data_IF_204510116412
#
_entry.id   IF_204510116412
#
_cell.length_a   1.000
_cell.length_b   1.000
_cell.length_c   1.000
_cell.angle_alpha   90.00
_cell.angle_beta   90.00
_cell.angle_gamma   90.00
#
_symmetry.space_group_name_H-M   'P 1'
#
loop_
_entity.id
_entity.type
_entity.pdbx_description
1 polymer ?
#
# COMPACT_ATOMS: atom_id res chain seq x y z
N UNK A 1 0.89 -14.07 22.94
CA UNK A 1 1.61 -13.18 23.76
C UNK A 1 1.93 -12.23 22.95
N UNK A 2 0.82 -10.96 23.00
CA UNK A 2 1.06 -9.23 22.46
C UNK A 2 2.99 -8.99 23.17
N UNK A 3 3.81 -8.51 22.60
CA UNK A 3 4.96 -8.05 23.09
C UNK A 3 4.65 -6.85 23.54
N UNK A 4 5.56 -6.59 24.78
CA UNK A 4 4.78 -5.15 25.62
C UNK A 4 5.76 -4.28 25.49
N UNK A 5 5.25 -3.44 24.57
CA UNK A 5 5.49 -1.58 23.67
C UNK A 5 5.42 -0.58 24.38
N UNK A 6 6.32 0.23 24.81
CA UNK A 6 5.94 1.53 25.30
C UNK A 6 6.43 2.67 24.26
N UNK A 7 5.85 3.46 24.25
CA UNK A 7 6.06 4.48 23.06
C UNK A 7 6.78 5.52 23.79
N UNK A 8 8.18 5.81 23.84
CA UNK A 8 8.95 7.06 24.48
C UNK A 8 9.04 8.22 24.22
N UNK A 9 8.80 8.37 22.55
CA UNK A 9 8.74 9.19 21.69
C UNK A 9 8.59 9.09 20.35
N UNK A 10 7.34 10.41 19.76
CA UNK A 10 7.20 10.68 18.56
C UNK A 10 7.14 11.65 18.15
N UNK A 11 8.31 11.84 17.15
CA UNK A 11 8.90 13.23 16.57
C UNK A 11 8.64 13.02 15.00
N UNK A 12 7.73 14.10 14.65
CA UNK A 12 7.67 14.29 13.45
C UNK A 12 8.83 15.02 13.08
N UNK A 13 9.62 14.53 11.55
CA UNK A 13 11.10 14.75 10.73
C UNK A 13 10.21 15.49 9.66
N UNK A 14 8.92 14.97 9.16
CA UNK A 14 8.76 15.85 7.93
C UNK A 14 7.25 15.25 7.96
N UNK A 15 6.22 16.45 7.78
CA UNK A 15 5.32 16.23 7.09
C UNK A 15 4.19 17.33 5.53
N UNK A 16 5.10 17.17 5.13
CA UNK A 16 4.72 17.42 3.15
C UNK A 16 3.44 17.30 3.38
N UNK A 17 3.95 15.78 2.65
CA UNK A 17 2.16 15.06 1.76
C UNK A 17 2.26 13.71 2.67
N UNK A 18 3.10 13.10 3.25
CA UNK A 18 3.10 11.68 3.86
C UNK A 18 3.86 12.32 5.31
N UNK A 19 3.97 11.74 6.43
CA UNK A 19 4.47 12.07 7.66
C UNK A 19 5.51 11.08 7.86
N UNK A 20 6.67 11.48 7.54
CA UNK A 20 7.75 11.06 8.68
C UNK A 20 8.32 11.23 10.03
N UNK A 21 8.19 10.20 10.36
CA UNK A 21 8.32 9.97 11.83
C UNK A 21 9.76 9.07 12.46
N UNK A 22 10.11 9.54 13.70
CA UNK A 22 11.16 9.12 14.29
C UNK A 22 10.57 8.77 15.43
N UNK A 23 10.09 7.52 16.24
CA UNK A 23 9.72 6.73 16.64
C UNK A 23 10.84 6.20 17.78
N UNK A 24 11.01 6.26 19.03
CA UNK A 24 11.58 6.25 20.35
C UNK A 24 10.49 5.28 21.18
N UNK A 25 10.75 3.63 21.06
CA UNK A 25 9.91 3.21 21.55
C UNK A 25 10.63 2.09 22.58
N UNK A 26 10.26 1.32 23.89
CA UNK A 26 10.86 0.39 24.62
C UNK A 26 10.28 -1.14 24.30
N UNK A 27 10.59 -2.02 23.86
CA UNK A 27 10.56 -3.37 23.96
C UNK A 27 10.89 -4.43 24.76
N UNK A 28 9.82 -5.16 25.66
CA UNK A 28 10.44 -6.09 26.59
C UNK A 28 10.21 -7.37 25.52
N UNK A 29 11.17 -7.87 25.91
CA UNK A 29 11.88 -9.14 25.62
C UNK A 29 11.19 -10.32 26.28
N UNK A 30 11.37 -11.67 25.76
CA UNK A 30 10.34 -12.66 26.62
C UNK A 30 11.53 -13.06 27.70
N UNK A 31 12.55 -12.77 27.67
CA UNK A 31 13.52 -12.75 28.81
C UNK A 31 13.32 -11.55 30.05
N UNK A 32 12.30 -10.48 29.94
CA UNK A 32 11.59 -9.19 30.53
C UNK A 32 12.71 -8.36 30.62
N UNK A 33 13.86 -8.70 30.16
CA UNK A 33 15.12 -7.19 29.55
C UNK A 33 14.19 -6.19 28.45
N UNK A 34 14.29 -5.02 28.93
CA UNK A 34 13.98 -4.12 28.05
C UNK A 34 14.75 -3.51 27.33
N UNK A 35 14.34 -3.35 25.64
CA UNK A 35 15.22 -2.61 25.04
C UNK A 35 14.78 -1.37 24.15
N UNK A 36 15.81 -0.32 24.08
CA UNK A 36 15.34 0.75 23.35
C UNK A 36 15.44 0.77 22.22
N UNK A 37 15.00 1.26 21.11
CA UNK A 37 14.90 1.33 19.58
C UNK A 37 14.46 2.69 19.24
N UNK A 38 14.83 2.99 18.34
CA UNK A 38 14.44 4.18 17.39
C UNK A 38 14.26 3.84 16.15
N UNK A 39 13.21 3.64 15.53
CA UNK A 39 13.14 3.75 13.84
C UNK A 39 12.65 4.66 13.36
N UNK A 40 13.01 5.41 12.17
CA UNK A 40 12.46 5.91 11.18
C UNK A 40 11.36 5.13 10.24
N UNK A 41 9.72 5.95 10.92
CA UNK A 41 8.23 5.62 10.44
C UNK A 41 7.92 6.52 9.16
N UNK A 42 7.98 6.04 7.87
CA UNK A 42 7.34 6.77 7.00
C UNK A 42 5.66 6.37 6.58
N UNK A 43 4.84 7.43 7.19
CA UNK A 43 3.27 6.57 7.03
C UNK A 43 3.03 6.92 5.48
N UNK A 44 2.50 6.42 5.05
CA UNK A 44 1.57 6.77 3.82
C UNK A 44 0.70 6.39 3.51
N UNK A 45 -0.37 5.99 4.72
CA UNK A 45 -1.73 5.54 4.84
C UNK A 45 -1.75 4.14 4.65
N UNK A 46 -3.04 3.27 4.45
CA UNK A 46 -3.33 2.14 3.57
C UNK A 46 -3.75 2.15 2.67
N UNK A 47 -3.33 0.83 1.20
CA UNK A 47 -3.72 1.07 0.16
C UNK A 47 -4.68 0.28 0.17
N UNK A 48 -5.47 -0.09 -1.13
CA UNK A 48 -6.07 -1.44 -1.54
C UNK A 48 -5.28 -1.59 -2.71
N UNK A 49 -5.84 -3.01 -3.95
CA UNK A 49 -4.97 -2.95 -4.74
C UNK A 49 -6.38 -4.46 -4.92
N UNK A 50 -6.51 -4.62 -6.41
CA UNK A 50 -7.25 -5.41 -7.24
C UNK A 50 -6.65 -6.27 -7.97
N UNK A 51 -7.03 -7.32 -8.47
CA UNK A 51 -6.23 -8.58 -9.47
C UNK A 51 -7.46 -8.80 -10.18
N UNK A 52 -7.65 -8.52 -11.25
CA UNK A 52 -9.11 -9.14 -12.46
C UNK A 52 -8.50 -10.14 -12.63
N UNK A 53 -9.26 -11.41 -12.85
CA UNK A 53 -8.80 -12.42 -13.54
C UNK A 53 -10.01 -12.88 -14.28
N UNK A 54 -9.98 -13.62 -15.62
CA UNK A 54 -10.87 -13.93 -16.24
C UNK A 54 -10.75 -15.35 -16.47
N UNK A 55 -12.03 -16.04 -15.66
CA UNK A 55 -11.78 -17.35 -15.91
C UNK A 55 -11.81 -18.35 -17.22
N UNK A 56 -12.94 -17.99 -18.09
CA UNK A 56 -12.71 -18.56 -19.28
C UNK A 56 -11.97 -18.11 -20.06
N UNK A 57 -10.95 -16.97 -20.27
CA UNK A 57 -10.08 -16.56 -20.83
C UNK A 57 -8.36 -16.97 -20.50
N UNK A 58 -8.87 -17.31 -18.91
CA UNK A 58 -7.21 -17.68 -18.42
C UNK A 58 -6.15 -16.46 -18.35
N UNK A 59 -7.06 -14.78 -18.44
CA UNK A 59 -6.26 -13.73 -18.80
C UNK A 59 -6.30 -13.06 -17.35
N UNK A 60 -5.35 -12.30 -17.49
CA UNK A 60 -5.54 -11.31 -16.11
C UNK A 60 -5.23 -9.63 -16.63
N UNK A 61 -6.05 -8.91 -16.14
CA UNK A 61 -5.71 -7.31 -16.48
C UNK A 61 -4.88 -6.78 -15.59
N UNK A 62 -3.92 -6.22 -16.01
CA UNK A 62 -2.48 -5.32 -15.60
C UNK A 62 -2.61 -3.34 -15.87
N UNK A 63 -2.02 -3.08 -15.19
CA UNK A 63 -2.38 -1.54 -15.60
C UNK A 63 -0.68 -1.20 -15.57
N UNK A 64 -0.16 -0.53 -16.39
CA UNK A 64 1.48 0.08 -16.95
C UNK A 64 0.98 1.72 -16.35
N UNK A 65 2.04 2.28 -15.62
CA UNK A 65 2.20 3.13 -14.59
C UNK A 65 3.26 3.77 -15.19
N UNK A 66 4.09 5.36 -15.06
CA UNK A 66 5.17 5.77 -14.83
C UNK A 66 5.20 5.74 -12.88
N UNK A 67 6.74 5.31 -12.55
CA UNK A 67 6.30 5.09 -11.14
C UNK A 67 8.02 5.37 -10.76
N UNK A 68 8.18 7.19 -10.43
CA UNK A 68 9.18 7.92 -9.87
C UNK A 68 10.11 7.18 -8.87
N UNK A 69 9.92 6.22 -8.01
CA UNK A 69 10.53 5.81 -7.14
C UNK A 69 11.25 4.38 -7.59
N UNK A 70 11.02 3.60 -8.73
CA UNK A 70 11.14 2.59 -9.12
C UNK A 70 12.29 3.09 -10.45
N UNK A 71 12.18 4.21 -10.91
CA UNK A 71 13.13 5.30 -11.69
C UNK A 71 13.92 5.78 -11.14
N UNK A 72 13.88 6.37 -9.96
CA UNK A 72 15.88 6.64 -9.37
C UNK A 72 16.24 4.93 -8.69
N UNK A 73 15.80 4.29 -8.45
CA UNK A 73 16.21 2.76 -8.19
C UNK A 73 16.56 1.63 -8.89
N UNK A 74 16.95 2.12 -10.58
CA UNK A 74 17.43 1.15 -11.37
C UNK A 74 16.14 1.04 -12.33
N UNK A 75 14.87 1.47 -11.93
CA UNK A 75 14.22 0.83 -13.51
C UNK A 75 14.15 1.97 -15.09
N UNK A 76 14.91 1.64 -15.65
CA UNK A 76 15.06 2.83 -16.75
C UNK A 76 14.21 3.34 -17.19
N UNK A 77 13.10 2.61 -17.92
CA UNK A 77 11.36 3.76 -18.25
C UNK A 77 10.68 4.09 -17.17
N UNK A 78 11.66 3.68 -15.79
CA UNK A 78 9.72 4.21 -14.73
C UNK A 78 8.91 3.29 -14.54
N UNK A 79 8.55 2.98 -15.92
CA UNK A 79 7.22 2.31 -16.16
C UNK A 79 7.04 0.63 -15.31
N UNK A 80 6.13 0.61 -14.30
CA UNK A 80 5.92 -0.47 -13.71
C UNK A 80 4.47 -1.08 -14.25
N UNK A 81 4.81 -2.40 -14.64
CA UNK A 81 3.50 -3.03 -14.84
C UNK A 81 2.54 -3.83 -13.15
N UNK A 82 1.68 -3.47 -12.90
CA UNK A 82 1.24 -3.15 -11.66
C UNK A 82 -0.51 -3.72 -11.63
N UNK A 83 -1.10 -4.33 -10.69
CA UNK A 83 -2.28 -4.69 -10.29
C UNK A 83 -2.83 -3.30 -9.98
N UNK A 84 -4.21 -3.24 -10.37
CA UNK A 84 -5.13 -1.75 -10.09
C UNK A 84 -5.40 -1.20 -8.58
N UNK A 85 -4.56 -0.15 -8.00
CA UNK A 85 -4.63 0.14 -7.01
C UNK A 85 -4.83 1.47 -6.91
N UNK A 86 -5.45 1.50 -5.54
CA UNK A 86 -5.95 3.33 -4.83
C UNK A 86 -5.24 3.05 -3.23
N UNK A 87 -4.83 4.84 -3.07
CA UNK A 87 -5.03 5.03 -1.54
C UNK A 87 -6.29 4.56 -1.04
N UNK A 88 -6.52 4.40 0.26
CA UNK A 88 -7.94 4.46 0.63
C UNK A 88 -8.77 5.59 0.86
N UNK A 89 -7.82 7.04 1.23
CA UNK A 89 -8.47 7.76 1.82
C UNK A 89 -9.58 8.15 2.10
N UNK A 90 -9.69 7.02 3.19
CA UNK A 90 -10.87 6.69 4.27
C UNK A 90 -12.13 6.05 3.74
N UNK A 91 -12.16 5.68 2.71
CA UNK A 91 -13.04 4.61 2.38
C UNK A 91 -12.28 3.35 2.32
N UNK A 92 -14.09 2.78 2.41
CA UNK A 92 -13.71 1.04 2.78
C UNK A 92 -12.57 0.00 1.28
N UNK A 93 -12.11 -0.71 1.28
CA UNK A 93 -11.39 -0.89 0.51
C UNK A 93 -11.67 -1.91 -0.79
N UNK A 94 -13.53 -1.99 -0.61
CA UNK A 94 -14.26 -1.73 -2.25
C UNK A 94 -14.55 -0.95 -2.72
N UNK A 95 -14.80 -0.24 -1.81
CA UNK A 95 -15.51 1.58 -2.52
C UNK A 95 -14.53 1.58 -3.02
N UNK A 96 -12.98 1.87 -2.51
CA UNK A 96 -12.29 2.59 -2.95
C UNK A 96 -11.60 1.58 -3.99
N UNK A 97 -11.47 0.59 -4.52
CA UNK A 97 -11.42 -0.07 -5.95
C UNK A 97 -12.03 -0.14 -6.76
N UNK A 98 -13.32 0.01 -6.41
CA UNK A 98 -14.70 0.23 -7.54
C UNK A 98 -14.92 2.06 -7.72
N UNK A 99 -14.61 2.56 -7.15
CA UNK A 99 -13.85 4.23 -7.57
C UNK A 99 -12.72 4.52 -8.30
N UNK A 100 -11.65 3.37 -8.16
CA UNK A 100 -10.42 3.37 -9.14
C UNK A 100 -10.48 2.63 -10.45
N UNK A 101 -11.86 1.27 -10.12
CA UNK A 101 -12.15 1.06 -11.67
C UNK A 101 -12.62 2.30 -12.72
N UNK A 102 -13.50 3.43 -12.23
CA UNK A 102 -13.78 3.81 -13.07
C UNK A 102 -12.88 5.06 -13.37
N UNK A 103 -11.82 5.32 -12.79
CA UNK A 103 -11.11 6.51 -12.91
C UNK A 103 -9.81 6.25 -14.33
N UNK A 104 -9.92 4.98 -14.65
CA UNK A 104 -8.61 4.67 -15.60
C UNK A 104 -8.84 5.40 -16.85
N UNK A 105 -8.04 5.60 -17.49
CA UNK A 105 -7.39 6.19 -18.88
C UNK A 105 -8.44 5.64 -19.29
N UNK A 106 -9.17 6.33 -20.40
CA UNK A 106 -10.07 6.07 -21.84
C UNK A 106 -9.18 5.06 -22.70
N UNK A 107 -9.75 3.64 -22.64
CA UNK A 107 -9.38 2.86 -23.36
C UNK A 107 -9.51 1.40 -22.32
N UNK A 108 -10.54 0.92 -21.58
CA UNK A 108 -10.83 -0.19 -20.57
C UNK A 108 -12.26 -0.29 -21.31
N UNK A 109 -12.18 -1.61 -22.05
CA UNK A 109 -13.77 -1.50 -21.87
C UNK A 109 -14.68 -2.06 -20.36
N UNK A 110 -15.71 -1.40 -20.44
CA UNK A 110 -16.29 -2.03 -19.03
C UNK A 110 -16.62 -3.23 -19.09
N UNK A 111 -16.03 -3.77 -18.49
CA UNK A 111 -16.16 -5.35 -18.02
C UNK A 111 -17.01 -5.73 -16.77
N UNK A 112 -18.34 -5.80 -17.59
CA UNK A 112 -19.36 -6.58 -16.29
C UNK A 112 -18.69 -7.72 -15.16
N UNK A 113 -18.70 -7.52 -13.61
CA UNK A 113 -18.35 -8.35 -12.80
C UNK A 113 -18.58 -9.51 -13.58
N UNK A 114 -17.31 -10.26 -13.78
CA UNK A 114 -17.22 -11.79 -14.15
C UNK A 114 -16.18 -12.29 -13.04
N UNK A 115 -17.13 -13.28 -12.03
CA UNK A 115 -16.18 -14.20 -11.46
C UNK A 115 -14.88 -14.68 -11.09
N UNK A 116 -14.08 -13.28 -9.97
CA UNK A 116 -12.87 -13.73 -9.56
C UNK A 116 -12.22 -12.25 -9.17
N UNK A 117 -12.72 -11.84 -8.71
CA UNK A 117 -11.87 -10.63 -7.65
C UNK A 117 -11.53 -10.22 -6.82
N UNK A 118 -9.92 -10.21 -6.27
CA UNK A 118 -9.35 -10.61 -5.55
C UNK A 118 -9.10 -9.62 -4.89
N UNK A 119 -9.31 -8.83 -4.04
CA UNK A 119 -8.79 -8.14 -2.78
C UNK A 119 -8.23 -7.73 -1.85
N UNK A 120 -6.85 -7.23 -1.99
CA UNK A 120 -6.00 -7.38 -0.63
C UNK A 120 -5.41 -5.73 -0.25
N UNK A 121 -6.15 -5.62 0.77
CA UNK A 121 -5.11 -4.18 1.36
C UNK A 121 -3.72 -4.61 2.16
N UNK A 122 -2.91 -3.70 1.47
CA UNK A 122 -1.45 -3.23 2.01
C UNK A 122 -1.23 -2.31 2.17
N UNK A 123 -0.68 -2.46 3.89
CA UNK A 123 -0.26 -1.61 4.93
C UNK A 123 1.01 -1.54 4.38
N UNK A 124 1.32 -0.01 4.31
CA UNK A 124 2.34 0.98 4.13
C UNK A 124 3.33 0.89 4.81
#
# INVERSE_FOLDING_TARGET
MSLNIHVIKDKILSENWFVLRNMTYELTRADGSVVRHKREVYDRGNGATVLLYNRHKQTVVLVRQFRVATWVNGNHDGMLIETCAGLLDNDEPEACIRKGEHEKPRGSHRMMPSTGVKITTIIS
#
